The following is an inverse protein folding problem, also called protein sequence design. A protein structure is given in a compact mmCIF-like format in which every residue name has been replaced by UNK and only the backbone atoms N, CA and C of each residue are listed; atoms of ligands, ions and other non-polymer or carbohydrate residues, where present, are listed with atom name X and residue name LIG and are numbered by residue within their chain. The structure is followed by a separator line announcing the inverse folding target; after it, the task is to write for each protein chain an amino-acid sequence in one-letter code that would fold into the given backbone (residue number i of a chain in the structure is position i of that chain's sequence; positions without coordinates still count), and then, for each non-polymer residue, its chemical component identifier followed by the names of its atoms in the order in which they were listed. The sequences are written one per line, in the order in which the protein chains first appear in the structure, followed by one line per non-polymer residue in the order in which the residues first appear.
data_IF_663457641315
#
_entry.id   IF_663457641315
#
_cell.length_a   1.000
_cell.length_b   1.000
_cell.length_c   1.000
_cell.angle_alpha   90.00
_cell.angle_beta   90.00
_cell.angle_gamma   90.00
#
_symmetry.space_group_name_H-M   'P 1'
#
loop_
_entity.id
_entity.type
_entity.pdbx_description
1 polymer ?
#
# COMPACT_ATOMS: atom_id res chain seq x y z
N UNK A 1 8.13 18.27 2.53
CA UNK A 1 6.50 17.70 2.99
C UNK A 1 6.56 15.98 2.72
N UNK A 2 6.24 15.27 3.56
CA UNK A 2 5.96 13.81 3.32
C UNK A 2 5.88 13.27 1.77
N UNK A 3 6.68 12.23 1.96
CA UNK A 3 6.45 11.32 0.56
C UNK A 3 4.95 10.71 0.99
N UNK A 4 4.75 9.88 2.52
CA UNK A 4 3.92 9.36 2.96
C UNK A 4 2.71 9.83 2.66
N UNK A 5 1.53 9.41 1.98
CA UNK A 5 0.44 8.93 2.06
C UNK A 5 -0.41 8.16 2.15
N UNK A 6 -0.93 8.34 3.14
CA UNK A 6 -2.08 7.33 4.14
C UNK A 6 -3.00 7.36 3.54
N UNK A 7 -3.77 6.39 3.11
CA UNK A 7 -5.29 5.85 2.92
C UNK A 7 -5.66 5.02 4.26
N UNK A 8 -6.80 4.83 4.66
CA UNK A 8 -7.37 4.49 6.08
C UNK A 8 -8.58 3.93 5.09
N UNK A 9 -9.25 2.51 5.54
CA UNK A 9 -10.48 1.78 5.53
C UNK A 9 -11.45 1.95 6.69
N UNK A 10 -12.35 1.74 6.33
CA UNK A 10 -13.06 1.24 7.39
C UNK A 10 -13.26 -0.21 7.57
N UNK A 11 -12.81 -0.66 8.87
CA UNK A 11 -13.02 -2.20 9.51
C UNK A 11 -13.90 -2.41 9.17
N UNK A 12 -14.97 -3.32 8.88
CA UNK A 12 -16.50 -3.62 9.39
C UNK A 12 -15.95 -4.38 10.21
N UNK A 13 -16.78 -5.19 11.16
CA UNK A 13 -16.35 -6.73 12.12
C UNK A 13 -16.98 -6.60 13.01
N UNK A 14 -17.17 -7.84 13.16
CA UNK A 14 -18.23 -8.69 14.48
C UNK A 14 -17.62 -9.66 15.20
N UNK A 15 -18.27 -10.63 15.53
CA UNK A 15 -17.74 -11.69 16.27
C UNK A 15 -16.79 -12.52 15.53
N UNK A 16 -16.97 -12.72 14.47
CA UNK A 16 -16.86 -13.61 12.83
C UNK A 16 -15.31 -12.98 12.68
N UNK A 17 -14.83 -11.93 13.16
CA UNK A 17 -13.60 -11.21 12.83
C UNK A 17 -14.01 -9.81 11.74
N UNK A 18 -12.86 -9.46 10.85
CA UNK A 18 -12.85 -8.08 10.34
C UNK A 18 -13.29 -8.37 9.16
N UNK A 19 -13.35 -7.38 7.98
CA UNK A 19 -13.68 -7.28 6.66
C UNK A 19 -12.91 -5.53 6.46
N UNK A 20 -12.33 -5.45 5.46
CA UNK A 20 -12.02 -4.40 4.63
C UNK A 20 -12.29 -4.42 3.16
N UNK A 21 -13.51 -3.49 2.85
CA UNK A 21 -14.04 -3.50 1.85
C UNK A 21 -13.14 -2.30 0.50
N UNK A 22 -12.68 -2.67 -0.06
CA UNK A 22 -12.13 -2.18 -1.61
C UNK A 22 -12.90 -1.43 -2.73
N UNK A 23 -13.44 -0.27 -2.58
CA UNK A 23 -13.87 0.55 -3.86
C UNK A 23 -13.89 1.42 -4.58
N UNK A 24 -12.71 0.85 -5.48
CA UNK A 24 -12.10 2.19 -6.77
C UNK A 24 -13.63 3.03 -6.82
N UNK A 25 -12.90 4.68 -7.21
CA UNK A 25 -13.75 5.61 -7.14
C UNK A 25 -14.69 6.09 -5.61
N UNK A 26 -13.93 5.12 -4.66
CA UNK A 26 -14.94 5.38 -3.38
C UNK A 26 -13.73 5.85 -2.02
N UNK A 27 -13.07 4.34 -1.61
CA UNK A 27 -12.20 4.55 -0.62
C UNK A 27 -10.31 4.65 -1.39
N UNK A 28 -10.64 3.98 -2.54
CA UNK A 28 -9.31 4.14 -3.16
C UNK A 28 -9.42 5.34 -4.45
N UNK A 29 -8.55 6.23 -4.46
CA UNK A 29 -9.20 7.26 -5.30
C UNK A 29 -8.47 7.57 -7.13
N UNK A 30 -8.98 5.73 -6.99
CA UNK A 30 -8.85 5.07 -8.83
C UNK A 30 -9.41 4.17 -9.00
N UNK A 31 -9.80 4.08 -10.48
CA UNK A 31 -10.68 2.69 -10.78
C UNK A 31 -9.39 0.92 -10.28
N UNK A 32 -10.25 0.47 -9.86
CA UNK A 32 -9.16 -0.65 -9.90
C UNK A 32 -9.37 -1.37 -11.21
N UNK A 33 -7.90 -1.71 -11.63
CA UNK A 33 -7.82 -2.13 -13.27
C UNK A 33 -7.34 -3.50 -12.70
N UNK A 34 -6.39 -3.66 -12.02
CA UNK A 34 -5.33 -4.97 -11.60
C UNK A 34 -5.34 -5.13 -10.06
N UNK A 35 -5.81 -5.94 -9.44
CA UNK A 35 -4.57 -6.47 -8.06
C UNK A 35 -3.99 -7.57 -8.64
N UNK A 36 -3.08 -7.31 -7.18
CA UNK A 36 -1.69 -8.61 -7.31
C UNK A 36 -1.23 -8.32 -5.79
N UNK A 37 -0.67 -9.94 -5.16
CA UNK A 37 -0.28 -9.59 -3.86
C UNK A 37 1.36 -10.56 -4.17
N UNK A 38 2.44 -10.11 -2.95
CA UNK A 38 3.31 -10.73 -3.00
C UNK A 38 3.35 -11.57 -1.70
N UNK A 39 3.99 -12.73 -1.58
CA UNK A 39 3.77 -13.67 -0.25
C UNK A 39 4.95 -14.15 -0.31
N UNK A 40 5.01 -15.06 0.94
CA UNK A 40 6.29 -15.65 1.13
C UNK A 40 7.65 -15.29 0.81
N UNK A 41 7.79 -13.75 0.59
CA UNK A 41 9.29 -13.12 0.12
C UNK A 41 10.23 -13.55 1.49
N UNK A 42 11.23 -14.01 0.87
CA UNK A 42 12.37 -14.72 2.04
C UNK A 42 13.01 -13.24 3.27
N UNK A 43 13.66 -13.45 3.78
CA UNK A 43 13.97 -12.59 5.12
C UNK A 43 15.19 -11.85 3.98
N UNK A 44 15.41 -10.41 4.30
CA UNK A 44 16.48 -9.93 3.88
C UNK A 44 16.34 -9.48 2.39
N UNK A 45 15.63 -9.93 1.80
CA UNK A 45 15.01 -9.83 0.49
C UNK A 45 14.66 -8.29 0.04
N UNK A 46 15.50 -7.20 -0.72
CA UNK A 46 13.92 -6.40 -1.68
C UNK A 46 14.01 -6.76 -2.70
N UNK A 47 12.46 -5.87 -2.93
CA UNK A 47 12.30 -5.80 -4.05
C UNK A 47 11.36 -4.50 -4.54
N UNK A 48 10.91 -4.12 -5.70
CA UNK A 48 10.59 -2.87 -6.37
C UNK A 48 11.68 -2.53 -7.12
N UNK A 49 12.25 -1.09 -6.54
CA UNK A 49 13.48 -0.79 -7.10
C UNK A 49 13.07 -0.47 -8.26
N UNK A 50 11.64 0.46 -8.53
CA UNK A 50 11.20 1.18 -9.75
C UNK A 50 10.22 2.25 -9.39
N UNK A 51 9.93 2.75 -10.77
CA UNK A 51 8.99 4.32 -10.55
C UNK A 51 8.11 3.81 -11.62
N UNK A 52 6.99 4.62 -11.56
CA UNK A 52 5.95 4.18 -12.86
C UNK A 52 5.55 5.78 -12.95
N UNK A 53 5.62 6.11 -14.54
CA UNK A 53 5.30 6.76 -15.23
C UNK A 53 3.87 7.47 -15.29
N UNK A 54 3.03 6.40 -14.81
CA UNK A 54 1.11 6.32 -15.04
C UNK A 54 0.66 5.68 -14.05
N UNK A 55 1.18 4.66 -13.58
CA UNK A 55 0.46 3.54 -12.56
C UNK A 55 0.61 4.45 -11.14
N UNK A 56 -0.83 4.31 -10.51
CA UNK A 56 -0.91 4.54 -9.50
C UNK A 56 -1.14 3.45 -8.69
N UNK A 57 -0.46 3.13 -7.43
CA UNK A 57 -1.02 1.85 -6.73
C UNK A 57 -1.42 2.37 -5.16
N UNK A 58 -2.17 1.49 -4.32
CA UNK A 58 -2.26 1.24 -3.21
C UNK A 58 -1.73 0.35 -2.72
N UNK A 59 -0.93 0.16 -1.68
CA UNK A 59 -0.21 -1.14 -0.86
C UNK A 59 -0.63 -1.26 0.31
N UNK A 60 -1.29 -2.80 0.61
CA UNK A 60 -1.72 -2.31 1.85
C UNK A 60 -0.84 -4.01 2.16
N UNK A 61 -0.62 -3.91 3.80
CA UNK A 61 0.14 -5.36 4.22
C UNK A 61 -0.73 -6.03 5.09
N UNK A 62 -1.57 -6.83 4.20
CA UNK A 62 -2.22 -7.69 4.63
C UNK A 62 -2.19 -8.70 6.14
N UNK A 63 -1.17 -9.34 5.87
CA UNK A 63 -0.05 -10.06 7.13
C UNK A 63 1.05 -10.04 7.00
N UNK A 64 1.68 -9.25 8.80
CA UNK A 64 3.04 -9.60 9.28
C UNK A 64 3.20 -8.21 8.54
N UNK A 65 4.70 -7.02 8.19
CA UNK A 65 5.40 -6.24 8.07
C UNK A 65 5.92 -6.14 6.93
N UNK A 66 6.34 -5.08 6.09
CA UNK A 66 6.86 -4.71 5.05
C UNK A 66 7.28 -2.89 5.27
N UNK A 67 8.53 -3.11 4.88
CA UNK A 67 9.23 -1.63 4.63
C UNK A 67 9.27 -1.46 3.54
N UNK A 68 8.95 -0.11 3.06
CA UNK A 68 8.73 0.29 2.14
C UNK A 68 10.05 1.81 2.16
N UNK A 69 10.72 1.77 1.31
CA UNK A 69 11.19 3.06 0.23
C UNK A 69 10.99 4.15 -0.23
N UNK A 70 9.95 5.07 0.24
CA UNK A 70 9.42 6.02 -1.44
C UNK A 70 10.90 6.66 -1.21
N UNK A 71 10.99 6.94 -2.77
CA UNK A 71 11.81 7.82 -3.48
C UNK A 71 11.84 8.89 -4.66
N UNK A 72 11.45 10.27 -4.20
CA UNK A 72 11.24 10.88 -5.13
C UNK A 72 11.95 11.66 -6.42
N UNK A 73 13.72 10.91 -5.97
CA UNK A 73 14.25 11.60 -6.89
C UNK A 73 15.23 13.16 -6.00
N UNK A 74 14.69 13.17 -5.13
CA UNK A 74 14.99 14.37 -3.86
C UNK A 74 15.21 13.97 -2.92
N UNK A 75 14.17 13.54 -2.10
CA UNK A 75 13.94 13.16 -0.88
C UNK A 75 13.76 11.55 -0.73
N UNK A 76 14.43 10.63 0.16
CA UNK A 76 14.06 9.50 0.65
C UNK A 76 13.45 9.48 1.67
N UNK A 77 12.02 8.67 1.73
CA UNK A 77 11.37 8.23 3.52
C UNK A 77 11.11 6.41 3.47
N UNK A 78 10.85 6.41 4.67
CA UNK A 78 11.27 4.93 4.65
C UNK A 78 9.82 5.06 5.92
N UNK A 79 9.35 3.96 5.07
CA UNK A 79 7.48 3.77 6.11
C UNK A 79 7.42 2.10 6.10
N UNK A 80 6.62 1.97 7.48
CA UNK A 80 6.68 0.37 7.64
C UNK A 80 5.40 0.23 7.68
N UNK A 81 4.74 -0.61 6.41
CA UNK A 81 3.31 -0.72 6.45
C UNK A 81 3.23 -2.56 7.06
N UNK A 82 2.20 -2.22 8.08
CA UNK A 82 1.81 -3.56 8.97
C UNK A 82 0.47 -3.95 9.49
N UNK A 83 -0.68 -2.94 8.87
CA UNK A 83 -2.14 -2.65 9.39
C UNK A 83 -2.62 -3.07 8.27
N UNK A 84 -3.97 -3.83 8.17
CA UNK A 84 -4.80 -4.52 6.77
C UNK A 84 -5.68 -3.31 6.37
N UNK A 85 -6.12 -2.36 7.46
CA UNK A 85 -6.73 -1.07 7.51
C UNK A 85 -6.23 0.38 6.77
N UNK A 86 -4.61 -0.02 6.67
CA UNK A 86 -4.11 1.22 6.13
C UNK A 86 -3.31 0.60 4.73
N UNK A 87 -3.41 1.59 3.98
CA UNK A 87 -2.84 1.50 2.68
C UNK A 87 -2.02 2.45 1.98
N UNK A 88 -0.63 2.20 1.93
CA UNK A 88 -0.24 3.72 0.82
C UNK A 88 -0.34 4.27 -0.24
N UNK A 89 -0.40 5.32 -0.57
CA UNK A 89 -0.79 5.71 -1.69
C UNK A 89 0.47 6.06 -2.78
N UNK A 90 1.09 5.02 -3.52
CA UNK A 90 1.96 5.66 -4.49
C UNK A 90 1.32 6.30 -5.58
N UNK A 91 2.18 7.38 -6.05
CA UNK A 91 1.57 7.79 -7.12
C UNK A 91 2.84 7.63 -8.30
N UNK A 92 2.02 8.23 -9.85
CA UNK A 92 3.19 8.26 -10.89
C UNK A 92 3.77 9.21 -10.75
N UNK A 93 5.40 9.11 -11.22
CA UNK A 93 6.38 9.75 -11.43
C UNK A 93 6.21 11.25 -12.32
#
# INVERSE_FOLDING_TARGET
MSLIKWIEFPCLGDERGNLVALEGMKNIPFEIKRIYYIFGTKQNVVRGLHAHKALKQVAIALKGSCRFLLDDGITKEDIIINCPTKGILIDSC
#
